data_IF_210703271445
#
_entry.id   IF_210703271445
#
_cell.length_a   1.000
_cell.length_b   1.000
_cell.length_c   1.000
_cell.angle_alpha   90.00
_cell.angle_beta   90.00
_cell.angle_gamma   90.00
#
_symmetry.space_group_name_H-M   'P 1'
#
loop_
_entity.id
_entity.type
_entity.pdbx_description
1 polymer ?
#
# COMPACT_ATOMS: atom_id res chain seq x y z
N UNK A 1 -6.08 17.86 -18.55
CA UNK A 1 -6.92 16.20 -18.32
C UNK A 1 -7.30 16.68 -16.51
N UNK A 2 -8.79 16.66 -16.05
CA UNK A 2 -9.34 16.98 -14.79
C UNK A 2 -9.60 14.88 -14.26
N UNK A 3 -9.55 14.86 -12.96
CA UNK A 3 -10.28 13.09 -12.56
C UNK A 3 -10.91 12.69 -13.09
N UNK A 4 -12.11 13.71 -13.12
CA UNK A 4 -13.75 13.48 -13.26
C UNK A 4 -13.31 13.40 -14.90
N UNK A 5 -12.66 13.74 -16.15
CA UNK A 5 -12.45 13.67 -17.55
C UNK A 5 -11.43 12.61 -17.68
N UNK A 6 -10.60 12.34 -16.69
CA UNK A 6 -9.56 10.96 -16.40
C UNK A 6 -10.39 9.60 -16.53
N UNK A 7 -11.79 9.91 -15.45
CA UNK A 7 -12.70 8.69 -15.07
C UNK A 7 -14.25 8.21 -16.23
N UNK A 8 -14.09 9.21 -16.63
CA UNK A 8 -15.25 9.28 -17.82
C UNK A 8 -14.87 8.62 -18.78
N UNK A 9 -13.36 8.49 -19.47
CA UNK A 9 -12.04 7.94 -20.38
C UNK A 9 -12.25 6.74 -20.26
N UNK A 10 -12.02 6.52 -18.52
CA UNK A 10 -11.44 4.78 -18.20
C UNK A 10 -12.40 4.59 -17.45
N UNK A 11 -14.01 4.36 -17.24
CA UNK A 11 -14.44 4.12 -16.44
C UNK A 11 -14.71 2.61 -15.51
N UNK A 12 -14.92 2.52 -14.36
CA UNK A 12 -15.06 1.36 -13.44
C UNK A 12 -16.47 0.81 -13.71
N UNK A 13 -16.73 -0.72 -14.19
CA UNK A 13 -18.18 -1.47 -14.54
C UNK A 13 -18.41 -1.53 -12.61
N UNK A 14 -20.04 -1.78 -12.32
CA UNK A 14 -20.01 -2.34 -11.65
C UNK A 14 -19.55 -3.17 -10.64
N UNK A 15 -19.41 -4.43 -11.64
CA UNK A 15 -19.04 -5.47 -11.31
C UNK A 15 -17.22 -4.86 -10.53
N UNK A 16 -16.43 -4.37 -11.47
CA UNK A 16 -14.94 -4.08 -11.22
C UNK A 16 -15.38 -3.32 -9.74
N UNK A 17 -16.47 -1.96 -9.69
CA UNK A 17 -16.51 -1.36 -8.43
C UNK A 17 -16.40 -2.21 -7.05
N UNK A 18 -17.88 -3.33 -7.33
CA UNK A 18 -18.03 -4.14 -6.49
C UNK A 18 -16.91 -5.05 -5.82
N UNK A 19 -15.87 -5.64 -7.06
CA UNK A 19 -14.70 -6.55 -7.17
C UNK A 19 -13.63 -5.63 -5.92
N UNK A 20 -13.32 -4.10 -5.85
CA UNK A 20 -12.40 -3.49 -5.18
C UNK A 20 -13.09 -3.33 -3.85
N UNK A 21 -14.36 -2.91 -3.77
CA UNK A 21 -15.16 -2.92 -2.46
C UNK A 21 -14.96 -4.22 -1.26
N UNK A 22 -15.53 -5.32 -2.47
CA UNK A 22 -14.71 -6.69 -1.29
C UNK A 22 -13.18 -7.00 -1.22
N UNK A 23 -12.29 -6.47 -1.78
CA UNK A 23 -11.23 -6.61 -1.56
C UNK A 23 -11.07 -5.70 -0.54
N UNK A 24 -11.02 -4.48 -0.36
CA UNK A 24 -10.73 -3.78 0.93
C UNK A 24 -11.26 -4.37 2.08
N UNK A 25 -12.74 -5.03 1.67
CA UNK A 25 -13.35 -5.45 3.12
C UNK A 25 -12.48 -6.63 3.57
N UNK A 26 -11.84 -7.44 2.87
CA UNK A 26 -10.68 -8.67 2.61
C UNK A 26 -9.55 -8.20 3.70
N UNK A 27 -9.40 -6.83 2.87
CA UNK A 27 -7.56 -6.59 3.55
C UNK A 27 -7.69 -5.54 4.93
N UNK A 28 -9.24 -5.05 4.98
CA UNK A 28 -9.78 -4.85 6.49
C UNK A 28 -9.86 -6.48 7.69
N UNK A 29 -10.45 -7.23 6.83
CA UNK A 29 -10.79 -8.10 7.88
C UNK A 29 -9.24 -9.05 8.12
N UNK A 30 -8.56 -8.91 7.42
CA UNK A 30 -6.82 -9.59 7.51
C UNK A 30 -6.86 -8.52 9.05
N UNK A 31 -6.45 -7.41 8.27
CA UNK A 31 -5.34 -6.34 9.23
C UNK A 31 -6.31 -6.61 10.84
N UNK A 32 -7.35 -6.46 10.68
CA UNK A 32 -8.19 -6.61 11.81
C UNK A 32 -8.56 -8.09 12.63
N UNK A 33 -7.77 -9.14 11.68
CA UNK A 33 -7.81 -10.44 12.38
C UNK A 33 -9.02 -11.01 12.68
N UNK A 34 -10.03 -10.49 11.77
CA UNK A 34 -11.28 -11.35 11.37
C UNK A 34 -11.33 -12.42 10.36
N UNK A 35 -10.44 -12.42 9.56
CA UNK A 35 -9.51 -13.53 8.38
C UNK A 35 -8.36 -13.65 8.74
N UNK A 36 -7.75 -14.94 9.01
CA UNK A 36 -6.93 -15.48 9.35
C UNK A 36 -5.51 -15.78 7.94
N UNK A 37 -5.80 -14.98 7.02
CA UNK A 37 -5.21 -15.66 6.18
C UNK A 37 -3.61 -14.29 5.90
N UNK A 38 -2.73 -14.35 5.65
CA UNK A 38 -1.88 -13.46 5.45
C UNK A 38 -1.93 -12.65 4.36
N UNK A 39 -2.11 -11.11 4.35
CA UNK A 39 -1.76 -10.40 3.83
C UNK A 39 -0.61 -10.15 2.55
N UNK A 40 -0.47 -10.11 1.41
CA UNK A 40 0.85 -10.40 0.67
C UNK A 40 0.50 -9.57 -0.17
N UNK A 41 1.58 -8.39 -0.25
CA UNK A 41 1.60 -6.78 -1.06
C UNK A 41 2.59 -7.09 -2.13
N UNK A 42 2.92 -7.60 -3.50
CA UNK A 42 3.92 -8.62 -4.31
C UNK A 42 3.87 -7.84 -5.79
N UNK A 43 4.81 -7.54 -6.16
CA UNK A 43 5.11 -7.02 -7.49
C UNK A 43 6.48 -6.57 -7.43
N UNK A 44 6.84 -5.87 -9.11
CA UNK A 44 7.43 -5.07 -9.33
C UNK A 44 7.85 -3.63 -8.30
N UNK A 45 8.98 -3.38 -8.06
CA UNK A 45 9.34 -1.81 -7.82
C UNK A 45 8.90 -0.87 -8.17
N UNK A 46 8.93 -0.32 -9.36
CA UNK A 46 7.97 0.30 -10.50
C UNK A 46 7.74 -0.18 -11.18
N UNK A 47 6.26 -0.09 -11.73
CA UNK A 47 5.73 -0.03 -13.29
C UNK A 47 6.21 0.62 -14.63
N UNK A 48 7.00 0.43 -15.66
CA UNK A 48 7.77 1.02 -16.21
C UNK A 48 7.04 0.66 -17.96
N UNK A 49 6.72 -0.30 -17.96
CA UNK A 49 6.10 -1.00 -18.91
C UNK A 49 4.99 -2.06 -18.80
N UNK A 50 3.74 -1.37 -19.34
CA UNK A 50 2.46 -1.74 -18.87
C UNK A 50 2.23 -3.74 -19.41
N UNK A 51 3.01 -3.62 -20.30
CA UNK A 51 2.89 -4.82 -21.13
C UNK A 51 3.48 -6.20 -20.16
N UNK A 52 4.64 -5.61 -19.57
CA UNK A 52 5.64 -6.71 -18.96
C UNK A 52 4.30 -6.62 -17.39
N UNK A 53 3.75 -5.69 -17.20
CA UNK A 53 2.71 -5.52 -16.56
C UNK A 53 1.43 -6.50 -16.09
N UNK A 54 1.04 -6.56 -17.21
CA UNK A 54 0.30 -7.60 -17.19
C UNK A 54 0.71 -8.75 -17.25
N UNK A 55 1.79 -8.91 -17.98
CA UNK A 55 2.12 -10.16 -18.52
C UNK A 55 2.54 -10.94 -16.50
N UNK A 56 3.10 -9.92 -16.28
CA UNK A 56 3.18 -10.15 -14.41
C UNK A 56 1.89 -10.89 -13.79
N UNK A 57 0.89 -9.75 -14.18
CA UNK A 57 -0.47 -10.14 -13.25
C UNK A 57 -1.32 -11.59 -13.79
N UNK A 58 -0.84 -11.68 -14.88
CA UNK A 58 -1.48 -13.23 -15.62
C UNK A 58 -0.88 -14.24 -14.67
N UNK A 59 0.41 -13.92 -14.50
CA UNK A 59 1.02 -15.32 -13.60
C UNK A 59 0.91 -15.27 -12.11
N UNK A 60 0.60 -13.78 -11.68
CA UNK A 60 0.73 -13.41 -10.36
C UNK A 60 -1.33 -13.82 -9.83
N UNK A 61 -1.96 -13.69 -10.92
CA UNK A 61 -3.20 -14.29 -10.62
C UNK A 61 -3.86 -15.75 -10.61
N UNK A 62 -2.46 -16.51 -11.92
CA UNK A 62 -2.63 -17.93 -10.87
C UNK A 62 -2.32 -18.81 -9.97
N UNK A 63 -0.74 -17.82 -9.53
CA UNK A 63 -0.42 -18.01 -8.22
C UNK A 63 -1.29 -17.95 -7.08
N UNK A 64 -2.34 -16.41 -7.21
CA UNK A 64 -2.92 -16.25 -6.25
C UNK A 64 -4.06 -17.12 -5.98
N UNK A 65 -4.57 -17.85 -7.01
CA UNK A 65 -5.96 -18.77 -6.84
C UNK A 65 -5.53 -19.95 -6.02
N UNK A 66 -4.33 -20.81 -6.56
CA UNK A 66 -3.63 -21.91 -5.84
C UNK A 66 -3.49 -21.75 -4.34
N UNK A 67 -2.95 -20.11 -3.77
CA UNK A 67 -2.92 -20.18 -2.32
C UNK A 67 -3.82 -19.46 -1.69
N UNK A 68 -4.80 -19.38 -2.20
CA UNK A 68 -6.01 -18.52 -1.71
C UNK A 68 -6.65 -18.54 -0.53
N UNK A 69 -6.48 -19.94 0.36
CA UNK A 69 -6.99 -20.48 1.50
C UNK A 69 -6.26 -20.20 2.43
N UNK A 70 -5.21 -19.50 2.29
CA UNK A 70 -3.91 -19.29 3.27
C UNK A 70 -3.64 -18.11 3.14
N UNK A 71 -3.02 -17.08 2.13
CA UNK A 71 -2.44 -16.02 1.52
C UNK A 71 -3.64 -15.30 0.71
N UNK A 72 -3.84 -14.16 0.79
CA UNK A 72 -4.66 -13.00 0.57
C UNK A 72 -3.34 -12.11 -0.30
N UNK A 73 -3.59 -12.67 -1.75
CA UNK A 73 -2.57 -11.73 -2.87
C UNK A 73 -3.34 -10.44 -3.33
N UNK A 74 -2.16 -9.67 -2.86
CA UNK A 74 -2.88 -8.19 -3.31
C UNK A 74 -1.32 -7.61 -4.53
N UNK A 75 -1.69 -6.93 -5.71
CA UNK A 75 -0.39 -6.80 -6.78
C UNK A 75 0.07 -5.00 -6.42
N UNK A 76 1.40 -5.19 -6.32
CA UNK A 76 1.84 -3.61 -6.23
C UNK A 76 2.16 -3.29 -7.60
N UNK A 77 1.49 -2.33 -7.53
CA UNK A 77 1.94 -1.50 -9.13
C UNK A 77 1.91 -0.09 -8.40
N UNK A 78 3.10 -0.05 -7.94
CA UNK A 78 3.60 1.68 -7.99
C UNK A 78 4.42 2.19 -9.08
N UNK A 79 3.41 3.31 -9.66
CA UNK A 79 4.21 4.13 -11.25
C UNK A 79 5.50 4.62 -10.99
N UNK A 80 5.58 5.42 -9.42
CA UNK A 80 6.70 6.38 -9.05
C UNK A 80 7.75 5.65 -7.65
N UNK A 81 8.58 6.11 -7.53
CA UNK A 81 9.28 5.82 -6.76
C UNK A 81 10.28 7.28 -6.03
N UNK A 82 9.48 7.75 -4.41
CA UNK A 82 10.59 8.98 -4.18
C UNK A 82 11.88 8.73 -4.12
N UNK A 83 12.71 9.37 -5.01
CA UNK A 83 14.04 9.74 -5.37
C UNK A 83 15.15 11.13 -4.77
N UNK A 84 15.64 11.14 -3.83
CA UNK A 84 16.62 12.24 -3.29
C UNK A 84 17.90 12.77 -4.30
N UNK A 85 17.76 11.93 -5.48
CA UNK A 85 18.77 12.00 -6.44
C UNK A 85 17.83 11.92 -7.91
N UNK A 86 19.37 12.95 -9.25
CA UNK A 86 18.49 12.79 -9.93
C UNK A 86 18.15 11.73 -10.90
N UNK A 87 17.10 10.78 -11.52
CA UNK A 87 16.85 10.11 -12.27
C UNK A 87 15.31 9.87 -12.49
N UNK A 88 14.98 9.12 -13.28
CA UNK A 88 13.34 8.68 -13.97
C UNK A 88 12.42 9.24 -12.96
N UNK A 89 11.27 9.78 -13.30
CA UNK A 89 10.04 10.21 -12.70
C UNK A 89 8.87 9.37 -11.95
N UNK A 90 8.99 7.89 -13.09
CA UNK A 90 8.13 7.34 -12.83
C UNK A 90 6.77 7.62 -14.17
N UNK A 91 6.02 6.41 -14.86
CA UNK A 91 5.56 5.95 -15.82
C UNK A 91 4.15 7.72 -15.91
N UNK A 92 3.64 7.81 -14.51
CA UNK A 92 2.98 8.90 -14.80
C UNK A 92 3.45 10.38 -15.03
N UNK A 93 4.60 10.46 -14.75
CA UNK A 93 5.27 11.52 -14.51
C UNK A 93 5.90 11.83 -16.20
N UNK A 94 6.97 10.65 -16.65
CA UNK A 94 7.88 10.86 -17.63
C UNK A 94 7.31 8.99 -18.59
N UNK A 95 6.23 8.80 -19.26
CA UNK A 95 6.06 7.69 -19.33
C UNK A 95 6.54 6.91 -21.33
N UNK A 96 7.44 8.09 -21.42
CA UNK A 96 8.27 8.22 -22.72
C UNK A 96 9.81 7.53 -22.48
N UNK A 97 10.06 7.94 -21.01
CA UNK A 97 11.46 7.88 -20.10
C UNK A 97 12.21 8.56 -21.08
N UNK A 98 12.12 9.58 -21.40
CA UNK A 98 13.00 10.94 -22.60
C UNK A 98 12.89 12.04 -21.80
N UNK A 99 12.26 12.35 -20.77
CA UNK A 99 11.96 13.60 -19.70
C UNK A 99 11.42 14.59 -20.53
N UNK A 100 10.35 14.10 -21.03
CA UNK A 100 8.94 14.74 -21.97
C UNK A 100 8.09 15.34 -20.93
N UNK A 101 7.95 14.75 -19.79
CA UNK A 101 7.06 15.00 -18.79
C UNK A 101 5.45 15.06 -19.32
N UNK A 102 5.49 14.29 -20.30
CA UNK A 102 4.11 14.26 -20.75
C UNK A 102 2.93 13.38 -19.57
N UNK A 103 2.88 14.33 -18.35
CA UNK A 103 2.13 13.44 -17.01
C UNK A 103 0.27 13.66 -17.70
N UNK A 104 -0.29 13.84 -18.34
CA UNK A 104 -1.52 13.66 -19.19
C UNK A 104 -1.50 12.23 -19.68
N UNK A 105 -0.52 12.16 -20.28
CA UNK A 105 -0.27 10.68 -21.17
C UNK A 105 0.09 9.62 -19.99
N UNK A 106 0.68 9.94 -18.94
CA UNK A 106 1.22 9.19 -17.99
C UNK A 106 -0.05 8.50 -17.92
N UNK A 107 -1.01 9.50 -16.91
CA UNK A 107 -2.69 9.26 -16.07
C UNK A 107 -3.11 8.64 -17.14
N UNK A 108 -3.31 8.36 -18.10
CA UNK A 108 -4.21 7.74 -19.26
C UNK A 108 -3.50 6.15 -19.37
N UNK A 109 -1.99 5.89 -19.34
CA UNK A 109 -1.53 4.81 -19.77
C UNK A 109 -1.80 4.00 -18.28
N UNK A 110 -0.89 5.10 -17.14
CA UNK A 110 -1.68 4.26 -16.03
C UNK A 110 -3.17 3.80 -15.71
N UNK A 111 -3.96 4.66 -15.70
CA UNK A 111 -5.49 4.73 -15.25
C UNK A 111 -6.03 2.90 -16.33
N UNK A 112 -5.44 2.99 -17.61
CA UNK A 112 -6.12 1.87 -18.45
C UNK A 112 -5.17 0.72 -18.26
N UNK A 113 -4.29 0.64 -17.89
CA UNK A 113 -3.25 -0.60 -17.07
C UNK A 113 -4.00 -0.80 -16.19
N UNK A 114 -4.46 -0.09 -15.04
CA UNK A 114 -5.01 -0.49 -13.20
C UNK A 114 -6.48 -1.28 -13.80
N UNK A 115 -7.59 -0.16 -14.37
CA UNK A 115 -8.53 -0.85 -14.84
C UNK A 115 -8.52 -2.59 -15.61
N UNK A 116 -7.48 -2.51 -16.61
CA UNK A 116 -7.70 -3.86 -17.00
C UNK A 116 -6.63 -4.87 -16.14
N UNK A 117 -6.01 -4.50 -14.78
CA UNK A 117 -5.96 -5.17 -14.34
C UNK A 117 -6.65 -5.71 -13.04
N UNK A 118 -7.38 -5.10 -12.36
CA UNK A 118 -9.26 -4.87 -11.87
C UNK A 118 -9.58 -5.70 -13.40
N UNK A 119 -10.00 -5.81 -14.17
CA UNK A 119 -10.83 -6.52 -15.05
C UNK A 119 -10.22 -8.06 -15.11
N UNK A 120 -8.73 -8.04 -14.64
CA UNK A 120 -8.24 -9.49 -14.28
C UNK A 120 -8.44 -10.27 -13.19
N UNK A 121 -9.42 -9.62 -12.19
CA UNK A 121 -9.51 -9.80 -10.90
C UNK A 121 -8.53 -9.68 -9.83
N UNK A 122 -7.88 -8.79 -9.75
CA UNK A 122 -6.52 -8.81 -9.06
C UNK A 122 -6.84 -7.44 -8.44
N UNK A 123 -6.31 -7.84 -6.75
CA UNK A 123 -6.77 -6.38 -5.61
C UNK A 123 -5.33 -5.87 -6.02
N UNK A 124 -5.48 -4.38 -6.39
CA UNK A 124 -4.43 -3.37 -6.24
C UNK A 124 -3.72 -3.00 -5.22
N UNK A 125 -2.39 -2.47 -5.58
CA UNK A 125 -1.68 -1.99 -4.27
C UNK A 125 -0.75 -0.79 -4.44
N UNK A 126 -0.77 0.85 -4.08
CA UNK A 126 -0.12 1.60 -4.42
C UNK A 126 0.59 2.28 -3.46
N UNK A 127 1.09 3.37 -3.55
CA UNK A 127 1.72 4.28 -2.28
C UNK A 127 1.37 5.56 -2.68
N UNK A 128 0.50 6.06 -1.77
CA UNK A 128 0.30 7.62 -1.85
C UNK A 128 1.04 8.49 -1.35
N UNK A 129 1.86 9.15 -2.02
CA UNK A 129 3.01 10.19 -2.51
C UNK A 129 2.60 11.79 -2.41
N UNK A 130 1.26 12.01 -3.15
CA UNK A 130 0.55 13.12 -3.36
C UNK A 130 -0.96 13.29 -2.98
N UNK A 131 -1.11 14.62 -2.47
CA UNK A 131 -2.54 14.63 -1.97
C UNK A 131 -3.78 14.56 -3.37
N UNK A 132 -3.30 14.49 -4.68
CA UNK A 132 -4.08 14.75 -5.77
C UNK A 132 -3.78 13.61 -6.59
N UNK A 133 -3.28 12.88 -6.56
CA UNK A 133 -3.21 11.08 -7.62
C UNK A 133 -4.05 10.42 -7.37
N UNK A 134 -4.84 10.09 -5.53
CA UNK A 134 -5.86 9.72 -5.25
C UNK A 134 -7.17 10.07 -6.25
N UNK A 135 -7.01 10.79 -6.20
CA UNK A 135 -8.32 11.74 -6.85
C UNK A 135 -8.26 11.18 -8.35
N UNK A 136 -7.28 10.81 -9.17
CA UNK A 136 -7.15 9.98 -10.08
C UNK A 136 -7.40 8.66 -10.03
N UNK A 137 -6.44 8.03 -9.43
CA UNK A 137 -6.77 6.79 -9.73
C UNK A 137 -6.73 5.82 -8.09
N UNK A 138 -7.35 5.90 -7.47
CA UNK A 138 -7.50 5.70 -5.93
C UNK A 138 -8.71 4.65 -5.74
N UNK A 139 -9.56 4.94 -6.67
CA UNK A 139 -10.89 3.74 -6.91
C UNK A 139 -10.51 3.09 -7.39
N UNK A 140 -9.35 2.95 -7.80
CA UNK A 140 -8.70 1.18 -8.79
C UNK A 140 -7.85 0.83 -7.36
N UNK A 141 -7.58 1.20 -6.17
CA UNK A 141 -6.77 0.46 -5.63
C UNK A 141 -7.67 -0.46 -4.03
N UNK A 142 -7.01 -1.22 -3.67
CA UNK A 142 -7.63 -2.18 -2.32
C UNK A 142 -6.55 -1.60 -1.21
N UNK A 143 -5.78 -1.22 -1.39
CA UNK A 143 -4.67 -0.77 -0.16
C UNK A 143 -3.27 -0.09 -0.60
N UNK A 144 -3.10 1.04 0.22
CA UNK A 144 -1.82 1.89 0.17
C UNK A 144 -0.93 1.59 1.40
N UNK A 145 0.36 2.01 0.90
CA UNK A 145 1.64 2.64 1.58
C UNK A 145 1.40 3.88 1.64
N UNK A 146 1.73 4.62 3.20
CA UNK A 146 2.41 5.79 3.20
C UNK A 146 4.20 5.22 3.35
N UNK A 147 4.68 5.98 2.81
CA UNK A 147 6.41 5.85 2.34
C UNK A 147 6.98 6.32 3.53
N UNK A 148 8.39 5.81 4.22
CA UNK A 148 9.06 5.98 4.99
C UNK A 148 9.25 7.64 5.39
N UNK A 149 9.38 8.42 4.02
CA UNK A 149 9.66 9.62 3.80
C UNK A 149 8.73 10.47 4.30
N UNK A 150 7.28 10.07 4.33
CA UNK A 150 6.44 10.48 4.10
C UNK A 150 5.57 10.32 5.21
N UNK A 151 5.77 9.52 6.38
CA UNK A 151 4.74 8.73 7.58
C UNK A 151 4.51 10.47 8.31
N UNK A 152 5.85 10.91 8.30
CA UNK A 152 6.13 12.09 9.57
C UNK A 152 5.19 13.13 8.96
N UNK A 153 5.15 13.36 7.70
CA UNK A 153 4.69 14.21 7.14
C UNK A 153 3.14 14.45 7.58
N UNK A 154 2.60 15.85 8.17
CA UNK A 154 1.63 16.32 8.50
C UNK A 154 0.14 15.98 7.32
N UNK A 155 0.86 16.47 6.08
CA UNK A 155 -0.53 16.05 5.06
C UNK A 155 -0.94 15.03 4.53
N UNK A 156 0.28 14.03 4.44
CA UNK A 156 0.47 12.59 4.48
C UNK A 156 -0.39 12.41 5.08
N UNK A 157 -0.38 12.18 6.38
CA UNK A 157 -1.31 11.78 8.18
C UNK A 157 -2.84 11.76 7.36
N UNK A 158 -3.20 13.54 7.08
CA UNK A 158 -4.38 13.78 6.96
C UNK A 158 -5.03 13.24 5.57
N UNK A 159 -4.51 13.13 4.49
CA UNK A 159 -4.04 12.74 3.36
C UNK A 159 -4.94 10.87 3.78
N UNK A 160 -4.27 10.13 4.69
CA UNK A 160 -4.52 8.82 4.64
C UNK A 160 -5.66 8.46 5.46
N UNK A 161 -6.11 9.51 6.25
CA UNK A 161 -7.21 9.48 6.78
C UNK A 161 -8.85 9.49 6.21
N UNK A 162 -8.31 10.17 4.88
CA UNK A 162 -9.75 10.35 3.86
C UNK A 162 -9.64 9.17 2.87
N UNK A 163 -8.35 8.41 2.97
CA UNK A 163 -7.99 7.14 1.49
C UNK A 163 -9.22 6.58 2.12
N UNK A 164 -9.81 5.39 1.04
CA UNK A 164 -11.08 4.61 1.57
C UNK A 164 -10.14 3.33 0.96
N UNK A 165 -9.03 2.91 0.93
CA UNK A 165 -8.72 1.77 1.48
C UNK A 165 -8.02 1.69 2.89
N UNK A 166 -7.63 0.07 3.04
CA UNK A 166 -7.01 0.58 4.04
C UNK A 166 -5.25 0.64 3.95
N UNK A 167 -4.50 1.18 5.13
CA UNK A 167 -3.56 2.04 4.80
C UNK A 167 -2.11 1.78 5.90
N UNK A 168 -1.09 1.28 5.39
CA UNK A 168 0.17 0.81 6.06
C UNK A 168 0.98 1.91 5.81
N UNK A 169 1.53 1.82 7.44
CA UNK A 169 2.35 3.29 7.75
C UNK A 169 4.01 2.57 8.11
N UNK A 170 4.90 2.97 6.75
CA UNK A 170 6.03 2.51 6.87
C UNK A 170 6.58 2.98 8.02
N UNK A 171 7.74 2.55 8.85
CA UNK A 171 8.58 2.99 9.96
C UNK A 171 9.42 3.60 9.41
N UNK A 172 9.92 4.69 10.02
CA UNK A 172 10.90 5.64 9.15
C UNK A 172 12.36 5.09 8.63
N UNK A 173 12.68 5.63 7.94
CA UNK A 173 14.12 5.32 7.33
C UNK A 173 15.49 4.77 8.46
N UNK A 174 15.36 5.69 9.57
CA UNK A 174 16.33 5.26 10.93
C UNK A 174 15.99 3.75 11.81
N UNK A 175 14.68 3.39 11.17
CA UNK A 175 13.96 2.12 12.18
C UNK A 175 13.20 2.76 12.82
N UNK A 176 12.87 4.07 13.28
CA UNK A 176 11.69 4.48 13.93
C UNK A 176 10.32 3.98 14.34
N UNK A 177 10.09 2.89 15.29
CA UNK A 177 8.28 3.22 15.31
C UNK A 177 7.29 4.05 15.49
N UNK A 178 7.81 5.16 16.05
CA UNK A 178 6.91 5.64 16.88
C UNK A 178 6.30 6.67 15.88
N UNK A 179 6.93 6.68 14.71
CA UNK A 179 6.42 7.93 13.70
C UNK A 179 5.31 7.29 13.10
N UNK A 180 5.36 5.89 12.37
CA UNK A 180 4.10 4.81 11.70
C UNK A 180 3.42 4.83 12.88
N UNK A 181 3.73 5.09 14.27
CA UNK A 181 2.29 4.61 15.27
C UNK A 181 1.59 5.51 15.76
N UNK A 182 2.51 6.92 15.35
CA UNK A 182 1.69 8.41 15.64
C UNK A 182 0.89 8.49 14.34
N UNK A 183 1.28 8.15 12.73
CA UNK A 183 0.87 8.21 11.89
C UNK A 183 -0.47 7.32 11.90
N UNK A 184 -0.32 5.96 12.30
CA UNK A 184 -2.14 4.91 12.07
C UNK A 184 -2.52 6.02 13.03
N UNK A 185 -2.40 6.44 14.50
CA UNK A 185 -3.07 6.83 15.25
C UNK A 185 -3.54 8.35 14.82
N UNK A 186 -2.90 9.18 14.11
CA UNK A 186 -3.26 10.27 13.52
C UNK A 186 -4.89 9.76 12.52
N UNK A 187 -4.31 8.91 11.47
CA UNK A 187 -4.74 8.72 10.43
C UNK A 187 -6.45 8.19 10.55
N UNK A 188 -6.17 7.60 11.95
CA UNK A 188 -7.76 7.25 12.47
C UNK A 188 -8.69 8.16 12.87
N UNK A 189 -8.32 9.33 13.05
CA UNK A 189 -9.24 10.47 13.51
C UNK A 189 -9.47 11.10 12.22
N UNK A 190 -10.66 12.24 12.09
CA UNK A 190 -11.28 13.11 11.65
C UNK A 190 -10.01 13.94 11.11
N UNK A 191 -9.89 14.68 10.07
CA UNK A 191 -8.91 15.85 9.96
C UNK A 191 -9.56 16.40 8.52
N UNK A 192 -9.06 17.48 8.47
CA UNK A 192 -9.04 18.62 7.10
C UNK A 192 -7.64 18.95 6.85
N UNK A 193 -8.06 18.74 4.85
CA UNK A 193 -6.28 19.39 3.97
C UNK A 193 -7.00 19.71 2.50
N UNK A 194 -5.93 20.56 2.49
CA UNK A 194 -6.19 21.05 0.88
C UNK A 194 -5.87 19.96 -0.55
N UNK A 195 -6.45 20.21 -1.20
CA UNK A 195 -6.64 19.10 -2.09
C UNK A 195 -7.21 19.49 -3.72
N UNK A 196 -7.58 18.57 -4.42
CA UNK A 196 -8.91 19.03 -5.05
C UNK A 196 -9.60 18.34 -5.21
N UNK A 197 -10.49 18.51 -6.19
CA UNK A 197 -12.50 17.97 -5.97
C UNK A 197 -11.95 17.14 -7.86
N UNK A 198 -13.11 16.26 -8.07
CA UNK A 198 -12.78 15.77 -9.32
C UNK A 198 -12.87 16.94 -10.64
N UNK A 199 -13.21 17.86 -10.55
CA UNK A 199 -13.31 18.98 -11.74
C UNK A 199 -11.96 19.47 -11.59
N UNK A 200 -11.03 19.34 -10.18
CA UNK A 200 -9.27 19.67 -10.40
C UNK A 200 -9.39 20.70 -9.70
N UNK A 201 -10.32 21.34 -9.20
CA UNK A 201 -10.30 22.85 -8.19
C UNK A 201 -9.47 22.44 -7.02
N UNK A 202 -8.43 23.37 -6.30
CA UNK A 202 -8.33 23.19 -4.59
C UNK A 202 -9.47 23.81 -4.45
N UNK A 203 -9.53 22.45 -3.36
CA UNK A 203 -10.68 22.73 -2.20
C UNK A 203 -10.38 21.99 -1.03
N UNK A 204 -10.98 22.26 0.42
CA UNK A 204 -10.48 21.74 1.41
C UNK A 204 -11.56 20.35 1.57
N UNK A 205 -10.61 19.82 1.82
CA UNK A 205 -11.14 17.65 2.18
C UNK A 205 -11.36 18.09 3.45
N UNK A 206 -12.61 17.04 3.96
CA UNK A 206 -12.71 16.78 5.22
C UNK A 206 -13.03 15.58 5.25
N UNK A 207 -12.20 14.53 6.53
CA UNK A 207 -12.05 13.12 6.46
C UNK A 207 -12.39 12.91 7.20
N UNK A 208 -13.18 11.67 7.50
CA UNK A 208 -14.08 10.87 8.89
C UNK A 208 -12.97 10.41 9.56
N UNK A 209 -11.40 10.09 9.44
CA UNK A 209 -11.14 9.34 9.82
C UNK A 209 -10.98 7.72 8.86
N UNK A 210 -9.81 6.75 9.42
CA UNK A 210 -9.52 5.51 8.66
C UNK A 210 -9.09 5.02 9.46
N UNK A 211 -9.94 3.91 10.14
CA UNK A 211 -9.73 2.90 11.07
C UNK A 211 -8.84 1.72 10.89
N UNK A 212 -8.21 1.42 8.94
CA UNK A 212 -8.00 0.41 8.63
C UNK A 212 -6.53 0.96 8.36
N UNK A 213 -5.61 0.96 9.35
CA UNK A 213 -4.60 1.33 9.47
C UNK A 213 -3.67 0.03 10.22
N UNK A 214 -2.58 0.00 9.82
CA UNK A 214 -1.25 -0.89 10.12
C UNK A 214 0.30 -0.75 10.07
N UNK A 215 0.86 -1.00 10.82
CA UNK A 215 2.65 -0.44 10.77
C UNK A 215 3.12 -1.51 9.51
N UNK A 216 4.07 -0.69 8.85
CA UNK A 216 5.08 -1.99 7.99
C UNK A 216 6.52 -1.69 8.59
N UNK A 217 6.83 -2.93 8.96
CA UNK A 217 8.33 -3.26 8.98
C UNK A 217 9.25 -2.90 8.37
N UNK A 218 9.91 -2.30 7.78
CA UNK A 218 10.98 -2.18 6.56
C UNK A 218 12.44 -1.69 6.74
N UNK A 219 12.95 -2.37 8.27
CA UNK A 219 14.65 -1.82 8.97
C UNK A 219 14.37 -0.81 8.89
N UNK A 220 15.74 -0.51 9.48
CA UNK A 220 16.47 0.84 9.42
C UNK A 220 17.43 0.94 9.43
N UNK A 221 18.58 1.46 10.20
CA UNK A 221 20.07 1.14 10.15
C UNK A 221 20.26 -0.50 10.22
N UNK A 222 19.40 -1.21 11.11
CA UNK A 222 19.56 -2.98 10.93
C UNK A 222 17.93 -3.46 10.34
N UNK A 223 17.71 -4.83 9.92
CA UNK A 223 16.80 -4.93 10.11
C UNK A 223 15.95 -5.11 11.14
N UNK A 224 14.69 -4.93 11.45
CA UNK A 224 13.47 -5.27 12.12
C UNK A 224 12.64 -5.71 11.63
N UNK A 225 12.92 -7.42 11.14
CA UNK A 225 11.62 -8.22 11.41
C UNK A 225 11.40 -9.68 12.03
N UNK A 226 12.74 -9.76 13.28
CA UNK A 226 13.18 -10.81 13.80
C UNK A 226 12.03 -10.96 14.95
N UNK A 227 11.72 -11.71 15.07
CA UNK A 227 10.95 -12.09 17.13
C UNK A 227 10.80 -11.12 18.01
N UNK A 228 11.96 -10.74 17.99
CA UNK A 228 12.45 -9.30 18.66
C UNK A 228 12.02 -8.22 18.30
N UNK A 229 12.36 -7.86 17.33
CA UNK A 229 11.26 -6.75 16.27
C UNK A 229 9.89 -6.59 16.72
N UNK A 230 9.66 -7.77 16.28
CA UNK A 230 7.79 -7.77 15.91
C UNK A 230 7.34 -7.45 17.22
N UNK A 231 7.65 -8.48 18.27
CA UNK A 231 7.73 -8.31 20.05
C UNK A 231 7.66 -6.63 20.62
N UNK A 232 8.62 -6.31 19.87
CA UNK A 232 8.95 -4.94 20.22
C UNK A 232 7.55 -4.03 19.70
N UNK A 233 7.25 -4.06 18.51
CA UNK A 233 6.52 -3.31 17.66
C UNK A 233 4.81 -3.40 18.31
N UNK A 234 4.66 -5.13 18.51
CA UNK A 234 3.02 -5.42 19.21
C UNK A 234 3.50 -4.17 20.90
N UNK A 235 4.34 -4.42 21.33
CA UNK A 235 4.34 -3.93 22.93
C UNK A 235 4.00 -2.18 22.40
N UNK A 236 5.20 -1.25 21.56
CA UNK A 236 4.68 0.20 21.58
C UNK A 236 3.28 0.43 20.94
N UNK A 237 2.71 -0.02 20.27
CA UNK A 237 1.52 0.00 19.54
C UNK A 237 0.47 -0.12 20.73
N UNK A 238 0.21 -1.77 21.79
CA UNK A 238 -0.31 -1.53 22.71
C UNK A 238 0.04 -0.24 23.42
N UNK A 239 0.76 0.23 23.72
CA UNK A 239 1.22 1.29 25.11
C UNK A 239 0.62 2.40 24.55
N UNK A 240 0.48 2.57 23.25
CA UNK A 240 -0.07 3.62 22.29
C UNK A 240 -1.47 3.33 22.26
N UNK A 241 -2.33 2.49 22.36
CA UNK A 241 -3.56 2.29 22.86
C UNK A 241 -4.19 1.45 21.05
N UNK A 242 -3.32 1.43 20.13
CA UNK A 242 -3.74 0.46 19.09
C UNK A 242 -3.69 -0.96 19.36
N UNK A 243 -4.63 -1.88 18.84
CA UNK A 243 -4.57 -3.51 18.55
C UNK A 243 -3.23 -3.69 17.55
N UNK A 244 -1.97 -4.05 18.12
CA UNK A 244 -1.39 -4.90 17.15
C UNK A 244 -1.74 -5.35 15.77
N UNK A 245 -1.00 -4.87 14.60
CA UNK A 245 -1.53 -5.23 13.39
C UNK A 245 -0.05 -4.56 12.76
N UNK A 246 0.58 -5.35 11.93
CA UNK A 246 1.79 -5.15 11.26
C UNK A 246 2.04 -5.93 10.34
N UNK A 247 2.54 -5.48 9.10
CA UNK A 247 3.21 -6.20 7.90
C UNK A 247 4.69 -6.19 7.79
N UNK A 248 5.66 -6.97 7.55
CA UNK A 248 7.27 -7.40 7.50
C UNK A 248 7.41 -7.00 5.81
N UNK A 249 7.60 -6.10 5.37
CA UNK A 249 8.44 -5.73 4.03
C UNK A 249 10.03 -6.26 3.96
N UNK A 250 9.49 -7.28 3.14
CA UNK A 250 10.87 -8.38 2.92
C UNK A 250 11.93 -7.56 2.06
N UNK A 251 12.04 -6.49 1.59
CA UNK A 251 12.95 -5.56 0.67
C UNK A 251 13.24 -4.64 1.57
N UNK A 252 13.68 -3.51 0.60
CA UNK A 252 14.64 -2.37 1.59
C UNK A 252 15.80 -2.69 2.52
N UNK A 253 15.26 -2.32 3.57
CA UNK A 253 16.16 -2.30 5.02
C UNK A 253 16.32 -3.53 5.64
N UNK A 254 14.76 -4.27 5.32
CA UNK A 254 15.36 -5.47 5.69
C UNK A 254 16.08 -6.96 5.12
N UNK A 255 16.02 -6.81 3.93
CA UNK A 255 17.15 -7.20 3.05
C UNK A 255 18.68 -6.70 3.06
N UNK A 256 18.51 -5.37 3.33
CA UNK A 256 20.00 -4.35 2.92
C UNK A 256 20.15 -4.08 1.65
N UNK A 257 18.78 -3.75 0.90
CA UNK A 257 19.04 -3.73 -0.50
C UNK A 257 19.23 -4.51 -1.24
N UNK A 258 19.57 -6.08 -0.68
CA UNK A 258 20.17 -7.01 -1.66
C UNK A 258 19.14 -7.88 -1.90
N UNK A 259 18.27 -8.31 -2.92
CA UNK A 259 17.15 -8.96 -3.60
C UNK A 259 17.09 -10.55 -3.38
N UNK A 260 18.78 -11.22 -3.17
CA UNK A 260 19.02 -12.28 -2.85
C UNK A 260 18.33 -12.49 -1.20
N UNK A 261 18.58 -11.55 -0.70
CA UNK A 261 17.75 -12.15 1.18
C UNK A 261 16.41 -11.62 1.22
N UNK A 262 15.40 -11.23 0.09
CA UNK A 262 14.41 -11.24 0.59
C UNK A 262 13.90 -12.60 0.65
N UNK A 263 14.11 -13.85 0.10
CA UNK A 263 13.32 -15.49 1.29
C UNK A 263 13.53 -15.76 2.05
N UNK A 264 14.99 -15.54 2.20
CA UNK A 264 15.34 -15.45 3.96
C UNK A 264 14.13 -14.72 5.33
N UNK A 265 13.95 -13.16 4.21
CA UNK A 265 13.33 -12.46 5.46
C UNK A 265 11.96 -13.21 5.71
N UNK A 266 11.16 -13.71 4.23
CA UNK A 266 9.72 -14.22 3.99
C UNK A 266 9.53 -15.65 5.18
N UNK A 267 10.92 -16.27 5.00
CA UNK A 267 10.93 -17.83 5.60
C UNK A 267 11.12 -17.66 7.10
N UNK A 268 11.87 -16.48 7.78
CA UNK A 268 12.02 -16.06 9.38
C UNK A 268 10.38 -15.86 10.01
N UNK A 269 9.54 -15.46 9.18
CA UNK A 269 7.99 -15.69 9.56
C UNK A 269 7.02 -16.58 9.28
N UNK A 270 7.61 -17.46 8.83
CA UNK A 270 6.76 -18.77 8.79
C UNK A 270 7.36 -20.25 9.88
N UNK A 271 8.67 -19.28 10.51
CA UNK A 271 9.20 -20.15 11.62
C UNK A 271 8.43 -19.84 12.78
N UNK A 272 7.85 -18.20 12.93
CA UNK A 272 7.64 -17.02 14.41
C UNK A 272 6.03 -18.17 14.26
N UNK A 273 5.00 -18.22 13.54
CA UNK A 273 3.88 -18.31 13.25
C UNK A 273 3.50 -19.76 13.94
N UNK A 274 4.40 -20.43 13.62
CA UNK A 274 4.60 -22.15 14.11
C UNK A 274 4.24 -21.94 15.46
N UNK A 275 5.14 -20.88 16.69
CA UNK A 275 4.82 -20.49 17.86
C UNK A 275 3.73 -19.81 18.64
N UNK A 276 3.22 -19.09 17.44
CA UNK A 276 2.03 -18.30 17.77
C UNK A 276 0.38 -19.24 17.76
N UNK A 277 0.60 -20.57 18.12
CA UNK A 277 -0.76 -20.85 18.48
C UNK A 277 -1.44 -20.44 19.48
N UNK A 278 -2.58 -19.80 19.65
CA UNK A 278 -2.78 -19.04 20.61
C UNK A 278 -3.02 -20.49 21.90
N UNK A 279 -2.29 -20.11 23.05
CA UNK A 279 -2.47 -20.91 24.27
C UNK A 279 -3.85 -21.35 24.48
N UNK A 280 -4.56 -22.41 24.57
CA UNK A 280 -5.50 -23.08 24.89
C UNK A 280 -6.34 -22.18 25.84
N UNK A 281 -7.40 -21.55 25.69
CA UNK A 281 -8.13 -20.83 26.94
C UNK A 281 -8.62 -21.73 27.81
N UNK A 282 -8.22 -22.62 28.35
CA UNK A 282 -8.81 -23.06 29.63
C UNK A 282 -9.41 -22.51 30.58
N UNK A 283 -10.98 -22.31 30.73
CA UNK A 283 -11.93 -22.31 31.76
C UNK A 283 -13.40 -23.23 31.23
#
# INVERSE_FOLDING_TARGET
>A
MTPEQLKAEFPLSVEQEAQIAHARQTISDIIAGRDPRLLVVCGPCSIHDPEAAIEYARRFKALAAEVSDSLYLVMRVYFEKPRTTVGWKGLINDPHMDGSFDVEGGLKIARRLLVELVNMGLPLATEALDPNSPQYLGDLFSWSAIGARTTESQTHREMASGLSMPVGFKNGTDGSLATAINAMRAAAMPHRFVGINQAGQVCLLQTQGNPNGHVILRGGKAPNYGPEDVAKCEKEMAQAGLKPSLMVDCSHGNSNKDFRRQPAVAESRGRADQRWQPLPLSA
#
